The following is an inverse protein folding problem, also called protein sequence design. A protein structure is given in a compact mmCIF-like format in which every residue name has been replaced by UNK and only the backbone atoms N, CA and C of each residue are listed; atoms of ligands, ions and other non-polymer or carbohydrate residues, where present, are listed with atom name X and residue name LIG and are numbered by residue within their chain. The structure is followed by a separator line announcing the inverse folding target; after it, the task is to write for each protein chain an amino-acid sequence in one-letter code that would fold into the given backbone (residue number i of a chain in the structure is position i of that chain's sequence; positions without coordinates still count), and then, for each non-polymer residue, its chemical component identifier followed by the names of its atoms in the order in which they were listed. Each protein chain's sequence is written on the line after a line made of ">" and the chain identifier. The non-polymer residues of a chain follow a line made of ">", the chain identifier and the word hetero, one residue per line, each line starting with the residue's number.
data_IF_546765480595
#
_entry.id   IF_546765480595
#
_cell.length_a   1.000
_cell.length_b   1.000
_cell.length_c   1.000
_cell.angle_alpha   90.00
_cell.angle_beta   90.00
_cell.angle_gamma   90.00
#
_symmetry.space_group_name_H-M   'P 1'
#
loop_
_entity.id
_entity.type
_entity.pdbx_description
1 polymer ?
#
# COMPACT_ATOMS: atom_id res chain seq x y z
N UNK A 1 -7.01 -0.60 7.82
CA UNK A 1 -6.69 -1.78 7.23
C UNK A 1 -6.10 -0.89 6.60
N UNK A 2 -4.99 -0.79 5.54
CA UNK A 2 -4.54 -0.34 4.31
C UNK A 2 -4.02 -1.13 3.26
N UNK A 3 -3.46 -0.89 2.31
CA UNK A 3 -2.98 -1.91 1.10
C UNK A 3 -1.98 -0.62 0.73
N UNK A 4 -0.81 -1.08 0.10
CA UNK A 4 0.37 -0.57 -0.50
C UNK A 4 0.46 -0.79 -2.11
N UNK A 5 0.82 0.08 -3.18
CA UNK A 5 0.78 -0.88 -4.61
C UNK A 5 1.62 0.38 -5.24
N UNK A 6 2.51 0.68 -6.40
CA UNK A 6 3.42 1.34 -6.86
C UNK A 6 3.28 1.44 -8.47
N UNK A 7 2.75 2.71 -8.55
CA UNK A 7 2.53 3.08 -9.83
C UNK A 7 3.48 3.29 -11.08
N UNK A 8 4.21 2.76 -11.74
CA UNK A 8 5.34 2.98 -12.56
C UNK A 8 5.00 4.31 -13.66
N UNK A 9 5.61 5.16 -13.38
CA UNK A 9 5.63 6.36 -14.00
C UNK A 9 7.10 6.64 -15.03
N UNK A 10 6.85 7.19 -16.39
CA UNK A 10 7.71 6.68 -17.35
C UNK A 10 8.43 8.51 -17.12
N UNK A 11 9.28 9.08 -17.00
CA UNK A 11 10.09 10.41 -17.04
C UNK A 11 10.32 11.03 -18.10
N UNK A 12 9.86 11.95 -18.70
CA UNK A 12 10.67 12.47 -19.99
C UNK A 12 11.89 12.97 -20.24
N UNK A 13 11.64 14.27 -18.61
CA UNK A 13 12.79 15.14 -18.63
C UNK A 13 14.07 14.27 -18.05
N UNK A 14 15.18 14.69 -18.30
CA UNK A 14 16.73 13.88 -17.53
C UNK A 14 16.51 14.45 -15.76
N UNK A 15 15.98 13.80 -15.17
CA UNK A 15 15.40 13.10 -13.28
C UNK A 15 16.35 12.82 -13.10
N UNK A 16 17.15 12.90 -11.98
CA UNK A 16 18.82 12.42 -11.61
C UNK A 16 18.39 10.61 -11.09
N UNK A 17 16.78 11.06 -10.56
CA UNK A 17 15.85 9.93 -9.78
C UNK A 17 15.63 9.16 -10.78
N UNK A 18 15.17 9.36 -12.20
CA UNK A 18 14.54 8.75 -13.16
C UNK A 18 15.51 6.79 -13.07
N UNK A 19 15.52 6.26 -13.66
CA UNK A 19 15.95 4.71 -13.62
C UNK A 19 16.22 4.44 -14.59
N UNK A 20 16.79 3.39 -15.62
CA UNK A 20 16.38 2.85 -16.70
C UNK A 20 15.85 0.86 -16.21
N UNK A 21 14.61 0.85 -16.72
CA UNK A 21 14.46 -0.61 -16.37
C UNK A 21 13.76 -0.86 -17.43
N UNK A 22 14.15 -1.84 -17.88
CA UNK A 22 13.60 -2.41 -19.19
C UNK A 22 12.33 -2.84 -19.11
N UNK A 23 11.92 -4.01 -18.14
CA UNK A 23 10.75 -4.30 -17.88
C UNK A 23 9.44 -3.15 -17.63
N UNK A 24 9.75 -2.31 -16.86
CA UNK A 24 8.19 -1.12 -16.49
C UNK A 24 8.45 -0.12 -17.68
N UNK A 25 9.74 0.58 -18.08
CA UNK A 25 10.04 1.65 -19.02
C UNK A 25 10.48 1.01 -20.71
N UNK A 26 10.51 -0.12 -20.78
CA UNK A 26 11.01 -0.50 -21.70
C UNK A 26 12.63 0.45 -22.19
N UNK A 27 12.54 1.36 -23.39
CA UNK A 27 13.78 2.37 -23.37
C UNK A 27 13.28 3.35 -23.23
N UNK A 28 12.77 3.78 -22.04
CA UNK A 28 12.99 5.06 -21.18
C UNK A 28 12.69 4.67 -19.54
N UNK A 29 13.61 6.07 -19.34
CA UNK A 29 13.91 6.03 -17.60
C UNK A 29 12.18 6.24 -17.00
N UNK A 30 12.24 6.03 -15.96
CA UNK A 30 11.18 6.30 -15.24
C UNK A 30 11.55 6.07 -13.56
N UNK A 31 9.95 6.46 -12.56
CA UNK A 31 10.46 6.56 -11.61
C UNK A 31 8.73 5.96 -11.00
N UNK A 32 8.85 5.64 -9.04
CA UNK A 32 8.10 4.46 -9.25
C UNK A 32 6.99 5.85 -8.19
N UNK A 33 6.19 6.16 -7.98
CA UNK A 33 4.89 6.51 -7.21
C UNK A 33 4.09 5.35 -6.34
N UNK A 34 4.61 5.02 -5.19
CA UNK A 34 3.71 4.38 -3.86
C UNK A 34 2.88 5.39 -3.63
N UNK A 35 1.82 4.91 -3.58
CA UNK A 35 0.71 5.34 -2.23
C UNK A 35 -0.13 4.24 -1.78
N UNK A 36 -0.42 4.34 -0.62
CA UNK A 36 -1.18 3.70 0.68
C UNK A 36 -2.75 3.72 0.13
N UNK A 37 -3.35 2.85 0.03
CA UNK A 37 -4.71 2.63 0.58
C UNK A 37 -5.61 2.58 1.64
N UNK A 38 -6.11 3.27 2.82
CA UNK A 38 -6.77 3.29 3.86
C UNK A 38 -7.81 2.10 3.43
N UNK A 39 -8.72 1.76 4.18
CA UNK A 39 -10.24 0.65 4.30
C UNK A 39 -11.48 1.60 3.69
N UNK A 40 -11.35 3.15 3.93
CA UNK A 40 -12.05 3.71 3.60
C UNK A 40 -11.97 4.36 2.10
N UNK A 41 -11.02 3.88 1.65
CA UNK A 41 -10.85 4.10 -0.15
C UNK A 41 -10.19 5.72 -0.31
N UNK A 42 -9.30 6.07 1.12
CA UNK A 42 -8.44 7.11 0.81
C UNK A 42 -6.88 6.92 0.72
N UNK A 43 -6.45 7.69 -0.13
CA UNK A 43 -4.88 7.59 -0.64
C UNK A 43 -4.54 8.47 0.26
N UNK A 44 -2.93 7.90 1.56
CA UNK A 44 -2.25 8.63 2.07
C UNK A 44 -0.84 8.42 1.75
N UNK A 45 -0.11 9.06 2.09
CA UNK A 45 1.40 9.43 2.44
C UNK A 45 2.19 8.91 1.02
N UNK A 46 1.89 9.33 -0.16
CA UNK A 46 2.43 9.37 -1.35
C UNK A 46 4.02 9.57 -1.06
N UNK A 47 4.68 8.69 -1.98
CA UNK A 47 6.07 8.56 -2.14
C UNK A 47 6.44 8.60 -3.34
N UNK A 48 7.83 9.09 -3.70
CA UNK A 48 8.59 9.11 -5.05
C UNK A 48 9.67 8.32 -4.62
N UNK A 49 9.67 7.27 -5.31
CA UNK A 49 11.03 6.37 -5.36
C UNK A 49 11.52 6.13 -6.43
N UNK A 50 13.15 5.96 -6.85
CA UNK A 50 13.55 5.25 -7.70
C UNK A 50 13.31 3.71 -7.60
N UNK A 51 13.27 3.19 -9.10
CA UNK A 51 13.03 1.73 -9.20
C UNK A 51 13.27 0.65 -8.43
N UNK A 52 13.08 0.62 -7.57
CA UNK A 52 13.37 0.27 -5.99
C UNK A 52 12.48 -1.01 -5.41
N UNK A 53 12.56 -1.76 -4.69
CA UNK A 53 11.92 -2.45 -3.68
C UNK A 53 10.52 -1.50 -3.07
N UNK A 54 9.51 -1.65 -3.31
CA UNK A 54 8.32 -1.02 -2.29
C UNK A 54 8.01 -1.18 -1.25
N UNK A 55 8.64 -2.28 -0.26
CA UNK A 55 9.10 -3.38 0.48
C UNK A 55 9.23 -2.10 1.32
N UNK A 56 10.77 -1.10 1.15
CA UNK A 56 11.27 -0.57 2.04
C UNK A 56 10.13 0.55 2.34
N UNK A 57 9.08 1.30 1.81
CA UNK A 57 8.69 1.95 1.90
C UNK A 57 7.52 2.32 2.94
N UNK A 58 6.77 0.84 2.75
CA UNK A 58 5.79 0.34 3.47
C UNK A 58 5.52 0.97 4.96
N UNK A 59 7.18 0.54 5.53
CA UNK A 59 6.97 1.08 7.31
C UNK A 59 7.08 2.32 7.39
N UNK A 60 8.07 3.12 6.58
CA UNK A 60 7.64 4.78 6.40
C UNK A 60 6.33 5.04 6.42
N UNK A 61 5.32 4.62 5.79
CA UNK A 61 4.16 5.13 5.64
C UNK A 61 3.23 4.73 6.35
N UNK A 62 3.43 3.48 7.08
CA UNK A 62 2.61 2.99 8.32
C UNK A 62 2.96 3.85 9.70
N UNK A 63 4.05 3.93 10.21
CA UNK A 63 4.72 5.22 11.02
C UNK A 63 4.55 6.80 10.77
N UNK A 64 4.45 7.16 9.91
CA UNK A 64 4.64 8.25 9.36
C UNK A 64 3.97 9.05 8.60
N UNK A 65 2.51 8.66 8.80
CA UNK A 65 1.39 8.96 7.41
C UNK A 65 0.53 10.51 8.55
N UNK A 66 1.14 10.66 9.30
CA UNK A 66 0.49 12.03 10.04
C UNK A 66 -1.07 12.40 10.17
N UNK A 67 -1.49 11.07 9.68
CA UNK A 67 -2.91 11.00 9.59
C UNK A 67 -3.81 10.52 11.13
N UNK A 68 -5.23 10.49 11.23
CA UNK A 68 -5.58 10.23 12.00
C UNK A 68 -5.98 8.67 11.61
N UNK A 69 -5.49 7.66 10.97
CA UNK A 69 -5.62 6.46 10.64
C UNK A 69 -4.84 5.50 11.58
N UNK A 70 -5.84 4.73 12.46
CA UNK A 70 -4.89 3.44 13.05
C UNK A 70 -5.41 2.39 12.44
N UNK A 71 -3.92 2.02 12.01
CA UNK A 71 -3.72 1.07 10.34
C UNK A 71 -3.34 -0.12 11.30
N UNK A 72 -3.82 -1.53 11.51
CA UNK A 72 -3.51 -2.52 12.30
C UNK A 72 -3.60 -3.24 11.37
N UNK A 73 -3.50 -3.48 9.86
CA UNK A 73 -3.43 -4.46 9.02
C UNK A 73 -3.18 -3.78 7.91
N UNK A 74 -1.84 -4.44 7.14
CA UNK A 74 -1.26 -4.00 6.09
C UNK A 74 -1.41 -4.81 5.21
N UNK A 75 -1.45 -4.91 3.65
CA UNK A 75 -1.57 -5.63 2.58
C UNK A 75 -0.90 -4.94 1.40
N UNK A 76 0.02 -6.11 1.07
CA UNK A 76 1.11 -5.79 -0.22
C UNK A 76 1.10 -7.26 -1.15
N UNK A 77 1.54 -6.73 -2.64
CA UNK A 77 1.82 -7.74 -3.27
C UNK A 77 2.93 -9.22 -2.83
N UNK A 78 3.31 -9.78 -3.80
CA UNK A 78 4.57 -10.76 -3.47
C UNK A 78 5.64 -10.45 -3.37
N UNK A 79 5.93 -9.36 -4.26
CA UNK A 79 7.30 -8.76 -4.49
C UNK A 79 7.66 -8.12 -3.13
N UNK A 80 6.75 -7.65 -2.45
CA UNK A 80 7.03 -6.64 -1.07
C UNK A 80 7.21 -7.47 0.19
N UNK A 81 6.99 -8.68 -0.08
CA UNK A 81 6.82 -9.65 0.98
C UNK A 81 8.71 -9.89 1.07
N UNK A 82 9.15 -9.05 1.87
CA UNK A 82 10.68 -9.84 2.42
C UNK A 82 10.76 -10.27 3.79
N UNK A 83 11.35 -10.98 4.64
CA UNK A 83 11.94 -11.39 5.55
C UNK A 83 11.97 -9.89 6.42
N UNK A 84 12.61 -9.17 6.43
CA UNK A 84 12.78 -8.23 7.49
C UNK A 84 11.76 -7.25 7.15
N UNK A 85 10.70 -6.88 6.65
CA UNK A 85 9.37 -6.43 6.34
C UNK A 85 8.46 -7.29 7.36
N UNK A 86 8.35 -8.66 7.16
CA UNK A 86 8.31 -9.47 8.58
C UNK A 86 8.35 -9.22 9.74
N UNK A 87 9.75 -9.10 10.01
CA UNK A 87 10.14 -8.99 11.58
C UNK A 87 9.56 -7.35 11.95
N UNK A 88 10.07 -6.13 10.99
CA UNK A 88 10.10 -4.85 11.57
C UNK A 88 8.04 -4.63 11.68
N UNK A 89 7.55 -4.99 11.04
CA UNK A 89 5.61 -5.29 10.85
C UNK A 89 5.66 -5.92 12.31
N UNK A 90 5.94 -6.98 12.72
CA UNK A 90 5.45 -7.58 14.16
C UNK A 90 6.29 -6.81 15.21
N UNK A 91 7.54 -6.17 14.70
CA UNK A 91 8.46 -5.44 16.09
C UNK A 91 7.11 -3.92 16.38
N UNK A 92 7.26 -3.55 15.44
CA UNK A 92 6.29 -2.52 15.32
C UNK A 92 4.71 -2.24 15.50
N UNK A 93 3.82 -3.95 16.01
CA UNK A 93 2.78 -4.29 16.28
C UNK A 93 1.75 -4.10 14.78
N UNK A 94 2.22 -4.22 13.25
CA UNK A 94 1.50 -3.79 12.64
C UNK A 94 1.17 -5.95 12.35
N UNK A 95 -0.17 -5.73 11.78
CA UNK A 95 -0.25 -7.21 11.00
C UNK A 95 0.02 -6.88 9.54
N UNK A 96 0.90 -7.76 9.47
CA UNK A 96 1.63 -7.63 7.87
C UNK A 96 0.73 -8.63 7.08
N UNK A 97 0.14 -8.71 6.20
CA UNK A 97 -0.79 -9.45 5.40
C UNK A 97 -0.45 -9.93 3.56
N UNK A 98 0.70 -9.98 3.25
CA UNK A 98 1.17 -9.98 2.18
C UNK A 98 0.40 -11.10 0.90
N UNK A 99 -0.26 -11.02 -0.10
CA UNK A 99 -0.46 -12.01 -0.81
C UNK A 99 0.56 -12.53 -1.69
N UNK A 100 0.98 -13.44 -0.80
CA UNK A 100 1.98 -14.32 -1.10
C UNK A 100 1.24 -15.27 -2.86
N UNK A 101 1.92 -15.36 -3.89
CA UNK A 101 1.61 -15.95 -4.98
C UNK A 101 2.81 -17.84 -5.46
N UNK A 102 1.49 -18.75 -5.07
CA UNK A 102 2.68 -19.85 -5.29
C UNK A 102 3.12 -20.21 -3.74
N UNK A 103 2.08 -20.12 -3.21
CA UNK A 103 2.07 -19.79 -1.64
C UNK A 103 2.74 -21.78 -1.12
N UNK A 104 2.17 -22.83 -2.28
CA UNK A 104 2.65 -24.32 -1.80
C UNK A 104 4.27 -24.39 -1.84
N UNK A 105 5.07 -23.30 -2.50
CA UNK A 105 6.81 -23.86 -2.53
C UNK A 105 7.27 -24.22 -1.11
N UNK A 106 8.52 -24.30 -0.72
CA UNK A 106 9.03 -24.34 0.50
C UNK A 106 9.52 -23.34 1.34
N UNK A 107 8.35 -22.75 2.03
CA UNK A 107 8.21 -21.43 2.74
C UNK A 107 8.28 -21.34 4.56
N UNK A 108 7.65 -22.29 4.53
CA UNK A 108 7.96 -22.71 6.50
C UNK A 108 9.18 -22.87 6.89
N UNK A 109 9.30 -21.95 8.00
CA UNK A 109 11.00 -22.61 8.49
C UNK A 109 10.11 -23.07 10.17
N UNK A 110 11.13 -24.04 10.99
CA UNK A 110 10.76 -24.59 12.15
C UNK A 110 11.86 -24.11 13.18
N UNK A 111 11.44 -23.92 14.57
CA UNK A 111 12.54 -23.99 15.38
C UNK A 111 13.44 -24.79 15.64
N UNK A 112 12.65 -25.55 15.86
CA UNK A 112 13.16 -27.62 16.07
C UNK A 112 13.57 -27.85 14.93
N UNK A 113 14.26 -29.32 14.24
CA UNK A 113 13.92 -30.36 13.22
C UNK A 113 12.74 -30.95 13.34
N UNK A 114 11.62 -30.86 12.76
CA UNK A 114 10.50 -31.55 12.38
C UNK A 114 10.93 -33.28 11.86
N UNK A 115 11.04 -33.98 12.73
CA UNK A 115 11.32 -35.22 12.09
C UNK A 115 9.58 -36.02 12.23
N UNK A 116 8.61 -35.81 13.27
CA UNK A 116 7.48 -36.23 12.83
C UNK A 116 6.22 -35.91 12.12
N UNK A 117 6.35 -35.06 10.87
CA UNK A 117 5.24 -34.45 9.87
C UNK A 117 5.76 -34.68 8.52
N UNK A 118 5.55 -35.59 7.89
CA UNK A 118 6.20 -36.48 6.67
C UNK A 118 5.42 -35.38 5.40
N UNK A 119 4.12 -35.04 6.15
CA UNK A 119 3.22 -34.35 5.31
C UNK A 119 3.64 -32.67 4.94
N UNK A 120 4.22 -32.22 5.98
CA UNK A 120 4.73 -31.00 5.91
C UNK A 120 6.04 -31.11 5.37
N UNK A 121 7.05 -31.84 5.55
CA UNK A 121 8.26 -31.75 4.68
C UNK A 121 8.22 -31.13 3.26
N UNK A 122 7.63 -31.25 2.52
CA UNK A 122 7.93 -30.56 1.06
C UNK A 122 7.73 -28.94 1.47
N UNK A 123 6.83 -28.52 2.11
CA UNK A 123 6.97 -27.16 2.25
C UNK A 123 7.68 -26.48 3.47
N UNK A 124 8.67 -27.28 4.30
CA UNK A 124 9.30 -27.03 5.19
C UNK A 124 11.13 -26.23 4.06
N UNK A 125 11.36 -25.19 4.21
CA UNK A 125 12.38 -25.24 4.07
C UNK A 125 13.59 -25.06 4.38
N UNK A 126 13.93 -24.89 6.13
CA UNK A 126 14.55 -25.10 6.88
C UNK A 126 14.23 -24.92 8.54
N UNK A 127 15.39 -24.45 9.48
CA UNK A 127 15.16 -24.22 10.66
C UNK A 127 15.70 -22.36 10.75
N UNK A 128 15.43 -22.22 12.03
CA UNK A 128 15.52 -20.93 12.33
C UNK A 128 16.86 -21.07 13.35
N UNK A 129 17.70 -19.88 13.22
CA UNK A 129 18.73 -19.86 14.19
C UNK A 129 18.15 -18.79 15.10
N UNK A 130 18.35 -19.32 16.36
CA UNK A 130 17.38 -18.58 17.03
C UNK A 130 18.85 -17.77 18.55
N UNK A 131 19.98 -18.79 18.28
CA UNK A 131 21.14 -18.51 18.80
C UNK A 131 21.81 -16.91 17.74
N UNK A 132 21.15 -16.36 16.64
CA UNK A 132 21.07 -15.14 16.44
C UNK A 132 20.36 -14.03 17.01
N UNK A 133 18.94 -14.64 16.86
CA UNK A 133 18.37 -13.68 17.32
C UNK A 133 18.43 -12.85 18.79
N UNK A 134 18.66 -14.14 19.78
CA UNK A 134 18.82 -13.91 21.42
C UNK A 134 19.55 -12.50 21.75
N UNK A 135 21.09 -12.70 21.04
CA UNK A 135 22.27 -11.70 21.43
C UNK A 135 21.47 -10.34 21.01
N UNK A 136 21.00 -10.36 19.66
CA UNK A 136 20.90 -8.81 18.79
C UNK A 136 19.25 -8.66 19.32
N UNK A 137 18.58 -9.18 20.46
CA UNK A 137 17.50 -8.63 20.43
C UNK A 137 17.19 -7.14 20.69
N UNK A 138 17.92 -6.64 22.12
CA UNK A 138 18.09 -5.35 22.47
C UNK A 138 18.15 -4.13 21.14
N UNK A 139 18.87 -4.72 20.21
CA UNK A 139 19.56 -3.61 19.13
C UNK A 139 18.31 -3.83 17.99
N UNK A 140 17.31 -5.17 17.82
CA UNK A 140 16.41 -5.25 16.97
C UNK A 140 15.25 -4.08 17.71
N UNK A 141 15.22 -3.93 18.81
CA UNK A 141 14.07 -3.22 19.94
C UNK A 141 14.51 -2.00 19.77
N UNK A 142 16.09 -1.36 19.82
CA UNK A 142 16.01 0.07 19.62
C UNK A 142 16.14 0.59 18.45
N UNK A 143 16.29 -0.19 16.89
CA UNK A 143 15.96 0.34 15.84
C UNK A 143 14.53 0.40 15.40
N UNK A 144 13.55 -0.33 15.91
CA UNK A 144 12.41 -0.19 15.97
C UNK A 144 11.54 0.79 16.64
N UNK A 145 12.23 1.24 17.80
CA UNK A 145 11.26 2.02 18.49
C UNK A 145 12.35 3.33 17.93
N UNK A 146 13.35 3.27 17.42
CA UNK A 146 13.94 4.36 16.70
C UNK A 146 13.28 5.06 15.12
N UNK A 147 12.44 3.73 14.58
CA UNK A 147 11.55 4.64 13.36
C UNK A 147 10.50 4.80 13.89
N UNK A 148 9.86 3.71 15.11
CA UNK A 148 8.50 4.66 15.54
C UNK A 148 8.23 5.87 15.92
N UNK A 149 9.67 6.21 16.59
CA UNK A 149 9.54 7.47 17.00
C UNK A 149 10.04 8.56 15.94
N UNK A 150 10.57 8.35 14.49
CA UNK A 150 11.15 8.90 13.62
C UNK A 150 12.10 9.70 13.74
N UNK A 151 13.32 9.11 14.77
CA UNK A 151 14.73 9.65 14.54
C UNK A 151 15.16 9.29 13.39
N UNK A 152 14.82 8.06 12.91
CA UNK A 152 15.83 7.36 11.41
C UNK A 152 14.36 7.01 10.68
N UNK A 153 14.22 7.23 8.88
CA UNK A 153 13.43 6.09 8.03
C UNK A 153 13.74 5.57 8.18
N UNK A 154 13.02 4.10 8.06
CA UNK A 154 12.87 2.36 7.72
C UNK A 154 13.34 2.02 6.30
N UNK A 155 13.08 3.07 5.40
CA UNK A 155 13.35 3.20 3.97
C UNK A 155 15.13 3.10 4.15
N UNK A 156 15.51 4.31 5.00
CA UNK A 156 16.87 4.37 4.82
C UNK A 156 17.69 3.36 5.65
N UNK A 157 17.26 2.59 6.70
CA UNK A 157 17.94 1.79 7.68
C UNK A 157 17.43 0.87 7.08
N UNK A 158 16.66 -0.05 6.07
CA UNK A 158 16.11 -0.97 5.26
C UNK A 158 17.06 -1.17 4.26
N UNK A 159 17.57 0.12 3.70
CA UNK A 159 18.64 0.66 2.23
C UNK A 159 19.87 -0.20 2.72
N UNK A 160 20.22 0.63 4.11
CA UNK A 160 21.86 0.52 4.85
C UNK A 160 21.62 -1.01 4.98
N UNK A 161 20.42 -1.98 5.58
CA UNK A 161 20.59 -3.13 6.32
C UNK A 161 20.76 -4.35 4.93
N UNK A 162 20.06 -3.97 3.74
CA UNK A 162 20.58 -4.76 2.73
C UNK A 162 21.93 -4.12 1.69
N UNK A 163 22.46 -3.19 2.43
CA UNK A 163 23.49 -3.31 1.24
C UNK A 163 24.79 -4.32 1.81
N UNK A 164 24.70 -4.89 2.85
CA UNK A 164 25.53 -5.73 3.80
C UNK A 164 24.80 -7.17 4.06
N UNK A 165 24.31 -7.78 3.67
CA UNK A 165 23.03 -8.87 4.21
C UNK A 165 23.97 -9.66 4.91
N UNK A 166 24.95 -10.65 4.68
CA UNK A 166 25.65 -11.37 5.18
C UNK A 166 26.92 -11.24 6.13
N UNK A 167 27.19 -9.24 6.86
CA UNK A 167 28.13 -9.37 7.72
C UNK A 167 27.53 -8.26 8.30
N UNK A 168 26.26 -7.92 8.59
CA UNK A 168 25.42 -7.31 9.62
C UNK A 168 24.88 -8.54 10.36
N UNK A 169 25.29 -8.75 11.89
CA UNK A 169 24.64 -9.34 12.61
C UNK A 169 22.88 -9.17 13.15
N UNK A 170 22.77 -7.73 12.79
CA UNK A 170 21.42 -7.19 12.93
C UNK A 170 20.76 -7.60 11.76
N UNK A 171 20.99 -7.37 10.27
CA UNK A 171 20.16 -8.09 9.26
C UNK A 171 19.88 -9.26 9.58
N UNK A 172 21.25 -10.22 9.83
CA UNK A 172 20.70 -11.17 9.88
C UNK A 172 19.65 -12.06 10.90
N UNK A 173 19.56 -11.12 12.45
CA UNK A 173 18.77 -11.00 13.63
C UNK A 173 16.90 -10.85 12.77
N UNK A 174 17.08 -9.65 12.00
CA UNK A 174 15.92 -9.37 11.67
C UNK A 174 15.05 -10.49 10.22
N UNK A 175 15.91 -11.30 9.44
CA UNK A 175 15.84 -12.32 8.99
C UNK A 175 15.52 -13.52 9.11
N UNK A 176 15.73 -14.19 10.37
CA UNK A 176 15.67 -15.04 11.17
C UNK A 176 14.52 -14.69 11.94
N UNK A 177 13.62 -13.75 12.41
CA UNK A 177 12.32 -13.18 13.17
C UNK A 177 11.62 -13.21 11.65
N UNK A 178 11.62 -12.63 10.60
CA UNK A 178 11.37 -12.46 9.91
C UNK A 178 10.74 -14.11 8.72
N UNK A 179 11.56 -15.20 9.46
CA UNK A 179 11.03 -16.28 8.65
C UNK A 179 10.39 -17.21 9.39
N UNK A 180 10.17 -16.82 10.59
CA UNK A 180 9.08 -17.22 11.91
C UNK A 180 7.83 -16.79 11.50
N UNK A 181 7.52 -15.03 11.25
CA UNK A 181 6.67 -14.55 11.13
C UNK A 181 5.92 -14.62 10.33
N UNK A 182 6.77 -14.97 8.97
CA UNK A 182 5.81 -15.43 7.74
C UNK A 182 5.85 -16.78 7.74
N UNK A 183 6.31 -17.87 8.40
CA UNK A 183 5.73 -19.07 8.90
C UNK A 183 4.52 -19.14 9.42
N UNK A 184 4.19 -18.21 10.33
CA UNK A 184 2.85 -17.72 10.98
C UNK A 184 2.48 -17.71 10.24
N UNK A 185 2.35 -16.79 9.42
CA UNK A 185 1.08 -16.00 8.76
C UNK A 185 1.08 -16.85 7.56
N UNK A 186 1.85 -17.82 6.85
CA UNK A 186 1.73 -18.66 5.89
C UNK A 186 0.07 -19.72 6.37
N UNK A 187 1.17 -20.34 7.71
CA UNK A 187 0.18 -21.25 8.13
C UNK A 187 -1.19 -20.53 8.26
N UNK A 188 -1.69 -19.46 8.63
CA UNK A 188 -3.01 -18.68 9.20
C UNK A 188 -3.66 -18.47 8.12
N UNK A 189 -2.79 -18.33 7.04
CA UNK A 189 -3.59 -17.97 5.57
C UNK A 189 -4.02 -19.06 4.74
N UNK A 190 -3.49 -20.11 5.23
CA UNK A 190 -3.93 -21.59 4.53
C UNK A 190 -5.24 -22.05 5.43
N UNK A 191 -5.33 -21.62 6.54
CA UNK A 191 -6.14 -22.06 7.34
C UNK A 191 -7.24 -21.13 7.61
N UNK A 192 -7.32 -19.94 7.44
CA UNK A 192 -8.41 -18.60 7.04
C UNK A 192 -8.78 -18.21 5.70
N UNK A 193 -9.75 -18.89 5.37
CA UNK A 193 -10.54 -18.46 4.16
C UNK A 193 -11.03 -16.35 4.62
N UNK A 194 -11.29 -16.25 5.24
CA UNK A 194 -11.77 -14.91 5.62
C UNK A 194 -10.33 -14.23 5.71
N UNK A 195 -9.13 -14.35 5.71
CA UNK A 195 -8.18 -13.72 5.41
C UNK A 195 -7.70 -13.94 4.36
N UNK A 196 -7.88 -14.45 3.49
CA UNK A 196 -7.73 -14.73 2.28
C UNK A 196 -8.33 -13.83 1.60
N UNK A 197 -9.61 -13.66 1.88
CA UNK A 197 -10.70 -12.78 1.46
C UNK A 197 -10.76 -11.17 1.40
N UNK A 198 -10.32 -10.90 2.19
CA UNK A 198 -9.62 -9.66 3.00
C UNK A 198 -8.51 -9.16 2.39
N UNK A 199 -7.89 -10.42 2.33
CA UNK A 199 -5.86 -9.67 1.50
C UNK A 199 -6.68 -9.00 -0.28
N UNK A 200 -7.20 -10.07 -0.30
CA UNK A 200 -7.49 -10.00 -1.80
C UNK A 200 -8.29 -8.21 -2.15
N UNK A 201 -9.80 -8.23 -1.21
CA UNK A 201 -10.32 -6.75 -0.98
C UNK A 201 -9.35 -5.79 -0.76
N UNK A 202 -8.34 -5.69 0.27
CA UNK A 202 -7.46 -4.49 0.22
C UNK A 202 -6.37 -4.46 -0.76
N UNK A 203 -5.97 -5.27 -1.66
CA UNK A 203 -5.42 -5.37 -2.63
C UNK A 203 -6.17 -4.77 -4.25
N UNK A 204 -7.41 -4.86 -4.28
CA UNK A 204 -8.35 -4.70 -5.40
C UNK A 204 -8.35 -2.75 -5.01
N UNK A 205 -8.03 -2.54 -3.86
CA UNK A 205 -8.51 -0.97 -3.71
C UNK A 205 -7.23 -0.19 -4.22
N UNK A 206 -6.41 -0.60 -3.58
CA UNK A 206 -4.52 -0.15 -4.41
C UNK A 206 -5.06 -0.09 -5.96
N UNK A 207 -5.21 -1.14 -6.72
CA UNK A 207 -5.75 -1.13 -8.12
C UNK A 207 -6.84 -0.12 -8.17
N UNK A 208 -7.64 0.05 -7.79
CA UNK A 208 -8.94 0.61 -8.22
C UNK A 208 -8.20 2.83 -7.70
N UNK A 209 -7.80 2.66 -6.69
CA UNK A 209 -7.00 3.89 -6.32
C UNK A 209 -6.44 4.61 -7.34
N UNK A 210 -5.59 3.27 -8.09
CA UNK A 210 -4.40 3.72 -9.35
C UNK A 210 -5.13 3.99 -10.04
N UNK A 211 -6.31 3.12 -10.67
CA UNK A 211 -7.35 3.44 -12.01
C UNK A 211 -7.99 4.82 -11.66
N UNK A 212 -8.33 5.62 -10.33
CA UNK A 212 -8.58 6.69 -10.19
C UNK A 212 -7.31 7.65 -10.89
N UNK A 213 -6.40 7.48 -10.21
CA UNK A 213 -5.23 8.46 -10.33
C UNK A 213 -4.99 8.45 -11.71
N UNK A 214 -4.57 7.37 -12.99
CA UNK A 214 -3.98 7.47 -13.84
C UNK A 214 -5.23 8.16 -14.80
N UNK A 215 -6.41 7.70 -14.35
CA UNK A 215 -7.67 8.68 -15.18
C UNK A 215 -7.31 10.81 -15.35
N UNK A 216 -6.98 10.88 -13.53
CA UNK A 216 -6.64 12.26 -13.74
C UNK A 216 -5.48 12.61 -13.61
N UNK A 217 -4.05 12.06 -13.68
CA UNK A 217 -3.08 12.27 -14.18
C UNK A 217 -2.93 11.89 -15.95
N UNK A 218 -3.35 11.43 -17.10
CA UNK A 218 -3.36 11.45 -17.76
C UNK A 218 -4.05 12.60 -18.88
N UNK A 219 -4.75 13.42 -17.74
CA UNK A 219 -4.88 14.66 -18.07
C UNK A 219 -3.94 15.92 -18.62
N UNK A 220 -3.42 16.00 -19.98
CA UNK A 220 -2.64 16.58 -20.68
C UNK A 220 -1.60 16.27 -20.95
N UNK A 221 -0.98 14.88 -20.47
CA UNK A 221 0.64 14.54 -20.17
C UNK A 221 0.44 13.19 -20.36
N UNK A 222 -0.45 12.61 -20.93
CA UNK A 222 -0.27 10.89 -20.90
C UNK A 222 -0.31 9.81 -19.85
N UNK A 223 -0.39 10.75 -18.41
CA UNK A 223 0.36 10.07 -17.06
C UNK A 223 1.76 10.28 -17.15
N UNK A 224 2.48 10.62 -17.85
CA UNK A 224 4.17 11.02 -18.20
C UNK A 224 4.33 11.81 -17.49
N UNK A 225 5.44 12.01 -16.48
CA UNK A 225 6.42 12.75 -15.71
C UNK A 225 7.30 13.86 -16.36
N UNK A 226 7.24 14.83 -16.42
CA UNK A 226 8.12 15.97 -17.23
C UNK A 226 8.74 16.97 -16.15
N UNK A 227 8.40 16.45 -14.61
CA UNK A 227 9.11 17.19 -13.55
C UNK A 227 10.34 16.78 -13.35
N UNK A 228 11.44 17.48 -13.70
CA UNK A 228 13.06 17.19 -12.99
C UNK A 228 13.22 17.27 -11.72
N UNK A 229 13.24 18.02 -10.88
CA UNK A 229 12.95 17.90 -9.74
C UNK A 229 12.28 17.26 -8.83
N UNK A 230 12.77 16.53 -7.84
CA UNK A 230 12.26 15.65 -6.57
C UNK A 230 10.95 15.89 -5.88
N UNK A 231 10.77 17.42 -5.52
CA UNK A 231 9.86 17.86 -4.82
C UNK A 231 8.75 18.49 -5.69
N UNK A 232 9.44 18.81 -6.97
CA UNK A 232 8.13 18.97 -8.08
C UNK A 232 7.45 17.27 -8.14
N UNK A 233 8.05 16.65 -8.41
CA UNK A 233 7.24 15.15 -8.64
C UNK A 233 6.92 14.66 -7.33
N UNK A 234 7.77 15.08 -6.12
CA UNK A 234 6.53 15.28 -4.98
C UNK A 234 5.11 15.74 -5.14
N UNK A 235 5.68 16.40 -5.50
CA UNK A 235 4.11 17.78 -5.14
C UNK A 235 3.22 17.39 -6.27
N UNK A 236 3.63 16.68 -7.39
CA UNK A 236 2.33 16.17 -8.30
C UNK A 236 2.04 15.01 -8.03
N UNK A 237 2.89 13.90 -7.49
CA UNK A 237 2.02 12.94 -6.94
C UNK A 237 1.01 13.12 -5.42
N UNK A 238 1.09 14.09 -4.53
CA UNK A 238 0.78 14.27 -3.38
C UNK A 238 -0.58 15.22 -3.94
N UNK A 239 -0.55 16.35 -5.02
CA UNK A 239 -1.51 16.62 -5.87
C UNK A 239 -2.66 15.96 -6.43
N UNK A 240 -2.39 14.62 -6.97
CA UNK A 240 -3.44 13.60 -7.92
C UNK A 240 -3.61 12.72 -6.61
N UNK A 241 -2.55 12.15 -5.17
CA UNK A 241 -3.32 11.62 -4.50
C UNK A 241 -4.48 12.46 -3.64
N UNK A 242 -4.44 13.85 -3.48
CA UNK A 242 -5.44 14.52 -2.87
C UNK A 242 -6.83 15.23 -3.50
N UNK A 243 -6.86 14.72 -5.35
CA UNK A 243 -7.42 14.61 -6.27
C UNK A 243 -8.57 12.95 -5.79
N UNK A 244 -7.77 12.52 -6.00
CA UNK A 244 -8.10 11.12 -5.81
C UNK A 244 -9.09 11.16 -4.55
N UNK A 245 -8.23 11.91 -3.63
CA UNK A 245 -9.39 11.49 -1.99
C UNK A 245 -10.51 12.90 -1.96
N UNK A 246 -10.32 13.68 -2.69
CA UNK A 246 -11.37 14.56 -2.94
C UNK A 246 -12.43 14.02 -3.54
N UNK A 247 -12.46 13.24 -4.50
CA UNK A 247 -13.20 12.27 -5.18
C UNK A 247 -13.69 11.13 -4.77
N UNK A 248 -13.02 10.33 -4.08
CA UNK A 248 -13.65 9.68 -2.79
C UNK A 248 -14.21 10.07 -2.09
N UNK A 249 -14.16 11.36 -1.51
CA UNK A 249 -14.78 11.82 -0.50
C UNK A 249 -16.43 12.70 -0.77
N UNK A 250 -16.19 13.00 -2.28
CA UNK A 250 -17.26 13.75 -3.42
C UNK A 250 -18.27 12.84 -3.29
N UNK A 251 -18.00 11.32 -3.78
CA UNK A 251 -18.44 9.70 -4.48
C UNK A 251 -19.31 9.68 -3.29
N UNK A 252 -18.49 9.51 -2.23
CA UNK A 252 -19.34 9.14 -0.84
C UNK A 252 -20.66 9.29 -0.30
N UNK A 253 -20.76 11.41 -0.20
CA UNK A 253 -21.55 12.07 -0.11
C UNK A 253 -22.66 11.90 -0.66
N UNK A 254 -22.41 11.62 -2.22
CA UNK A 254 -23.35 11.50 -3.44
C UNK A 254 -24.28 10.14 -3.01
N UNK A 255 -23.35 9.26 -2.98
CA UNK A 255 -23.80 7.60 -2.71
C UNK A 255 -24.81 7.79 -1.69
N UNK A 256 -24.22 8.40 -0.84
CA UNK A 256 -25.22 8.06 0.64
C UNK A 256 -26.34 8.76 0.36
N UNK A 257 -26.90 10.12 -0.09
CA UNK A 257 -27.57 10.99 -1.31
C UNK A 257 -28.45 10.16 -1.95
N UNK A 258 -27.98 9.71 -2.97
CA UNK A 258 -29.05 8.28 -3.73
C UNK A 258 -29.40 7.70 -2.86
N UNK A 259 -29.12 6.93 -2.23
CA UNK A 259 -29.44 5.50 -1.34
C UNK A 259 -30.66 6.05 -0.66
N UNK A 260 -30.36 7.17 0.36
CA UNK A 260 -31.56 7.85 0.78
C UNK A 260 -32.80 8.27 0.06
N UNK A 261 -32.44 8.72 -0.69
CA UNK A 261 -33.58 8.74 -2.20
C UNK A 261 -34.14 8.19 -2.64
N UNK A 262 -33.23 7.11 -3.03
CA UNK A 262 -33.79 5.88 -3.59
C UNK A 262 -34.89 4.86 -2.63
N UNK A 263 -34.33 5.10 -1.39
CA UNK A 263 -35.14 4.82 0.39
C UNK A 263 -36.68 4.90 0.10
N UNK A 264 -36.42 6.92 0.41
CA UNK A 264 -37.54 7.47 0.56
C UNK A 264 -38.63 7.14 -1.16
N UNK A 265 -38.12 6.50 -2.29
CA UNK A 265 -38.83 6.21 -3.44
C UNK A 265 -39.06 4.95 -2.85
N UNK A 266 -38.86 4.01 -2.05
CA UNK A 266 -39.71 2.58 -2.13
C UNK A 266 -38.80 1.50 -2.26
N UNK A 267 -37.63 1.61 -2.54
CA UNK A 267 -36.64 0.90 -2.42
C UNK A 267 -36.26 0.47 -1.91
N UNK A 268 -35.73 -1.05 -1.62
CA UNK A 268 -35.47 -1.16 -0.57
C UNK A 268 -33.90 -1.82 -0.95
N UNK A 269 -33.14 -0.90 -0.11
CA UNK A 269 -31.56 -1.47 -0.13
C UNK A 269 -30.66 -1.34 0.88
N UNK A 270 -30.02 -3.08 1.11
CA UNK A 270 -29.89 -3.51 2.40
C UNK A 270 -28.35 -2.89 2.71
N UNK A 271 -28.25 -2.44 3.99
CA UNK A 271 -26.91 -1.88 4.12
C UNK A 271 -25.71 -2.65 4.07
N UNK A 272 -26.14 -3.79 3.81
CA UNK A 272 -24.86 -4.66 3.65
C UNK A 272 -24.56 -5.21 2.17
N UNK A 273 -25.14 -4.47 1.30
CA UNK A 273 -24.80 -4.04 0.04
C UNK A 273 -24.01 -2.81 -0.09
N UNK A 274 -23.92 -1.86 0.46
CA UNK A 274 -23.17 -0.46 0.57
C UNK A 274 -21.39 -0.94 1.05
N UNK A 275 -21.02 -1.88 2.05
CA UNK A 275 -19.81 -2.60 1.95
C UNK A 275 -19.43 -2.53 0.83
N UNK A 276 -20.18 -2.78 -0.20
CA UNK A 276 -19.47 -3.67 -1.62
C UNK A 276 -19.24 -2.34 -2.90
N UNK A 277 -19.54 -1.35 -2.26
CA UNK A 277 -20.07 -0.31 -3.23
C UNK A 277 -18.25 0.86 -3.25
N UNK A 278 -17.28 0.97 -4.46
CA UNK A 278 -16.35 1.73 -4.26
C UNK A 278 -17.10 3.21 -4.81
N UNK A 279 -16.48 3.83 -3.90
CA UNK A 279 -16.42 5.45 -3.99
C UNK A 279 -15.90 6.40 -5.41
N UNK A 280 -14.74 5.05 -5.52
CA UNK A 280 -13.76 5.59 -7.11
C UNK A 280 -14.06 5.49 -8.31
N UNK A 281 -15.74 5.80 -8.84
CA UNK A 281 -16.04 5.49 -9.87
C UNK A 281 -15.57 7.31 -10.17
N UNK A 282 -15.17 7.24 -11.80
CA UNK A 282 -14.79 8.45 -12.17
C UNK A 282 -15.76 9.05 -13.38
N UNK A 283 -16.01 8.27 -14.19
CA UNK A 283 -16.75 8.39 -15.07
C UNK A 283 -17.80 9.34 -15.30
N UNK A 284 -18.35 9.81 -14.22
CA UNK A 284 -19.72 10.71 -14.48
C UNK A 284 -19.23 12.26 -14.08
N UNK A 285 -17.73 12.13 -13.16
CA UNK A 285 -16.91 13.36 -13.47
C UNK A 285 -16.10 14.04 -14.81
N UNK A 286 -16.81 14.71 -15.00
CA UNK A 286 -15.96 15.70 -16.24
C UNK A 286 -14.14 16.32 -15.23
N UNK A 287 -13.44 15.40 -16.49
CA UNK A 287 -11.67 15.57 -15.77
C UNK A 287 -11.32 16.74 -16.95
N UNK A 288 -12.11 17.03 -18.10
CA UNK A 288 -11.10 17.68 -19.22
C UNK A 288 -12.32 19.34 -18.76
N UNK A 289 -11.28 20.35 -19.04
CA UNK A 289 -12.06 21.43 -19.50
C UNK A 289 -11.42 22.61 -18.34
N UNK A 290 -11.65 24.08 -18.09
CA UNK A 290 -11.29 25.14 -17.36
C UNK A 290 -12.27 24.93 -16.36
N UNK A 291 -11.10 24.69 -14.78
CA UNK A 291 -11.54 24.92 -13.62
C UNK A 291 -11.75 26.56 -12.66
N UNK A 292 -12.66 27.21 -12.73
CA UNK A 292 -12.91 28.32 -11.65
C UNK A 292 -13.17 28.11 -10.31
N UNK A 293 -12.17 27.90 -9.19
CA UNK A 293 -12.93 27.83 -7.99
C UNK A 293 -12.61 29.69 -7.28
N UNK A 294 -13.64 29.77 -6.67
CA UNK A 294 -13.71 31.23 -6.05
C UNK A 294 -13.79 30.90 -4.85
N UNK A 295 -12.16 30.84 -4.15
CA UNK A 295 -11.97 30.40 -2.82
C UNK A 295 -12.73 31.11 -1.52
N UNK A 296 -13.06 32.23 -2.06
CA UNK A 296 -14.44 33.32 -1.01
C UNK A 296 -15.49 32.43 -0.60
N UNK A 297 -15.69 31.48 -1.86
CA UNK A 297 -17.19 30.83 -1.51
C UNK A 297 -17.18 29.57 -0.99
N UNK A 298 -17.12 29.26 0.05
CA UNK A 298 -17.33 28.09 1.00
C UNK A 298 -18.67 27.60 0.63
N UNK A 299 -18.83 26.38 0.07
CA UNK A 299 -19.97 25.27 0.15
C UNK A 299 -20.30 24.34 1.31
N UNK A 300 -21.54 24.22 1.88
CA UNK A 300 -21.92 23.81 2.99
C UNK A 300 -22.03 22.05 2.34
N UNK A 301 -21.41 21.38 3.45
CA UNK A 301 -21.56 19.83 2.90
C UNK A 301 -22.57 19.43 2.36
N UNK A 302 -24.03 19.78 2.66
CA UNK A 302 -25.32 19.54 2.19
C UNK A 302 -25.46 20.38 1.34
N UNK A 303 -24.63 21.14 0.59
CA UNK A 303 -25.19 22.30 -1.02
C UNK A 303 -25.22 21.38 -1.86
N UNK A 304 -25.50 20.44 -2.37
CA UNK A 304 -25.42 18.90 -3.08
C UNK A 304 -26.09 19.47 -4.48
N UNK A 305 -25.28 19.22 -5.31
CA UNK A 305 -26.19 19.63 -6.73
C UNK A 305 -27.17 18.51 -6.98
N UNK A 306 -28.33 18.67 -7.45
CA UNK A 306 -29.39 17.96 -8.16
C UNK A 306 -28.95 16.72 -8.68
N UNK A 307 -29.32 15.33 -8.16
CA UNK A 307 -29.00 14.33 -8.78
C UNK A 307 -29.57 14.07 -10.19
N UNK A 308 -28.59 13.71 -11.04
CA UNK A 308 -29.64 13.06 -12.42
C UNK A 308 -30.51 12.18 -12.37
N UNK A 309 -31.29 12.37 -13.16
CA UNK A 309 -32.93 10.83 -13.00
C UNK A 309 -32.09 10.56 -14.51
N UNK A 310 -32.05 9.04 -14.28
CA UNK A 310 -32.30 8.13 -15.24
C UNK A 310 -32.89 8.25 -16.42
N UNK A 311 -32.47 8.48 -17.78
CA UNK A 311 -33.44 9.00 -19.43
C UNK A 311 -33.73 7.49 -19.44
N UNK A 312 -35.03 7.52 -19.61
CA UNK A 312 -35.40 6.13 -19.64
C UNK A 312 -35.90 5.13 -21.14
#
# INVERSE_FOLDING_TARGET
>A
TSSSDGMRVPVVVDAPNAVYNARHFWYRRGITIVAHAADIWMPFYPQVVEDASEALYVIDALCHHETDFDIQEHYTDTASATYHLFALCRMLGFRFAPRIRGITKKYLYTVEPLSAAKALQPLIRGTIDSALVTPNWDEMRRLSASIRHSTVSASLMMRKLASYPNQNQLTLAFREVGKLERTIFVLTYLLDLSLQRRNLRGLNKGEAIWGAARAISSIGREGEMYDRDFDAQLNRASSTMLLVAMLSAWNTVYLDNIVNTLRAKGTEIANEYLGHISPLGWQHINLLGRYQFDLAQAYPLHALRPLRQPVG
#
